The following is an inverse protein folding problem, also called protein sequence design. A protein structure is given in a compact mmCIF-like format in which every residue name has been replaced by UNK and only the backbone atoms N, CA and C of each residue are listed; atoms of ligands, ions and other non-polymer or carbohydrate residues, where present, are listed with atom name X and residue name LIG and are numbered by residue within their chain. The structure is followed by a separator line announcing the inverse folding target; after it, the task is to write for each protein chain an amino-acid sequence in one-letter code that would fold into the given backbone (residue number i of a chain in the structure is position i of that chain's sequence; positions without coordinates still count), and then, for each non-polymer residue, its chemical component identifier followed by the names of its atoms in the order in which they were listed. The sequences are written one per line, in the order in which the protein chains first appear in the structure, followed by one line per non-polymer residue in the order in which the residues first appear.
data_IF_592704669921
#
_entry.id   IF_592704669921
#
_cell.length_a   1.000
_cell.length_b   1.000
_cell.length_c   1.000
_cell.angle_alpha   90.00
_cell.angle_beta   90.00
_cell.angle_gamma   90.00
#
_symmetry.space_group_name_H-M   'P 1'
#
loop_
_entity.id
_entity.type
_entity.pdbx_description
1 polymer ?
#
# COMPACT_ATOMS: atom_id res chain seq x y z
N UNK A 1 24.35 22.82 22.52
CA UNK A 1 24.75 21.64 22.45
C UNK A 1 24.59 20.64 21.36
N UNK A 2 24.46 20.74 20.27
CA UNK A 2 23.78 20.19 18.72
C UNK A 2 24.33 18.59 18.76
N UNK A 3 23.41 17.61 18.31
CA UNK A 3 23.62 16.74 17.80
C UNK A 3 22.76 16.00 17.00
N UNK A 4 23.42 15.92 16.27
CA UNK A 4 22.53 15.33 14.63
C UNK A 4 22.58 13.93 14.87
N UNK A 5 20.88 13.92 14.44
CA UNK A 5 19.86 12.62 14.01
C UNK A 5 19.85 12.87 12.89
N UNK A 6 20.72 11.78 11.77
CA UNK A 6 20.08 11.63 10.63
C UNK A 6 19.17 10.12 10.06
N UNK A 7 17.76 10.92 10.44
CA UNK A 7 17.31 9.89 10.25
C UNK A 7 17.34 9.01 8.88
N UNK A 8 17.32 7.88 8.36
CA UNK A 8 17.31 6.93 7.12
C UNK A 8 16.54 6.69 7.22
N UNK A 9 15.84 7.20 5.82
CA UNK A 9 14.11 6.31 5.36
C UNK A 9 14.25 4.71 5.77
N UNK A 10 13.16 4.03 5.82
CA UNK A 10 12.91 2.77 5.46
C UNK A 10 12.63 2.45 3.89
N UNK A 11 13.67 2.00 3.38
CA UNK A 11 13.84 1.71 1.88
C UNK A 11 13.16 0.35 1.78
N UNK A 12 12.76 -0.31 2.96
CA UNK A 12 12.20 -1.44 3.25
C UNK A 12 11.31 -2.01 2.76
N UNK A 13 10.00 -1.26 3.90
CA UNK A 13 8.91 -2.06 3.21
C UNK A 13 8.41 -2.18 1.84
N UNK A 14 8.75 -1.10 1.12
CA UNK A 14 8.16 -0.95 -0.33
C UNK A 14 8.95 -2.04 -1.18
N UNK A 15 10.32 -2.59 -0.51
CA UNK A 15 10.59 -3.94 -1.50
C UNK A 15 10.17 -5.12 -0.84
N UNK A 16 9.47 -4.85 0.13
CA UNK A 16 8.75 -6.30 0.92
C UNK A 16 7.11 -6.62 -0.07
N UNK A 17 6.46 -5.50 -0.24
CA UNK A 17 5.42 -5.56 -0.87
C UNK A 17 5.59 -6.10 -2.41
N UNK A 18 6.64 -5.59 -2.91
CA UNK A 18 7.00 -5.69 -4.54
C UNK A 18 7.50 -7.15 -4.30
N UNK A 19 8.18 -7.41 -3.84
CA UNK A 19 8.46 -9.15 -3.47
C UNK A 19 7.38 -10.33 -3.05
N UNK A 20 6.24 -9.85 -2.55
CA UNK A 20 5.18 -10.42 -2.23
C UNK A 20 3.93 -10.69 -3.23
N UNK A 21 3.85 -8.86 -4.23
CA UNK A 21 2.98 -9.03 -4.93
C UNK A 21 3.37 -8.88 -6.42
N UNK A 22 4.61 -8.85 -6.78
CA UNK A 22 5.55 -8.78 -7.84
C UNK A 22 6.05 -9.97 -8.54
N UNK A 23 5.33 -10.90 -9.12
CA UNK A 23 5.97 -12.10 -10.06
C UNK A 23 5.45 -11.36 -11.40
N UNK A 24 5.87 -9.63 -11.95
CA UNK A 24 5.85 -9.28 -13.27
C UNK A 24 6.75 -8.00 -13.53
N UNK A 25 7.86 -7.90 -14.24
CA UNK A 25 8.66 -7.10 -14.61
C UNK A 25 8.38 -6.18 -15.69
N UNK A 26 8.43 -5.13 -16.02
CA UNK A 26 9.21 -4.81 -17.01
C UNK A 26 10.59 -3.79 -16.68
N UNK A 27 11.34 -3.44 -18.47
CA UNK A 27 12.86 -3.18 -18.04
C UNK A 27 12.93 -2.05 -17.73
N UNK A 28 13.94 -1.73 -17.43
CA UNK A 28 14.36 -0.37 -17.04
C UNK A 28 15.16 0.12 -17.99
N UNK A 29 15.12 1.17 -18.79
CA UNK A 29 16.84 1.75 -19.43
C UNK A 29 17.36 2.34 -18.46
N UNK A 30 18.50 2.20 -18.83
CA UNK A 30 19.76 3.25 -18.34
C UNK A 30 19.66 4.23 -18.25
N UNK A 31 19.89 5.62 -17.76
CA UNK A 31 21.31 6.35 -17.86
C UNK A 31 21.42 7.51 -16.94
N UNK A 32 22.91 7.83 -16.40
CA UNK A 32 23.93 8.09 -16.05
C UNK A 32 23.44 9.70 -15.65
N UNK A 33 24.25 10.28 -14.51
CA UNK A 33 25.25 11.50 -14.46
C UNK A 33 24.38 13.01 -14.56
N UNK A 34 24.03 13.64 -13.17
CA UNK A 34 24.76 14.62 -11.96
C UNK A 34 25.06 16.27 -13.20
N UNK A 35 25.02 17.04 -12.32
CA UNK A 35 24.32 17.73 -11.24
C UNK A 35 23.67 18.99 -11.35
N UNK A 36 23.05 19.40 -10.45
CA UNK A 36 22.80 21.50 -10.31
C UNK A 36 23.84 22.24 -10.10
N UNK A 37 23.09 23.34 -10.89
CA UNK A 37 23.87 24.41 -10.30
C UNK A 37 22.93 25.92 -10.75
N UNK A 38 22.60 27.06 -9.14
CA UNK A 38 21.73 27.81 -9.54
C UNK A 38 22.62 28.90 -10.05
N UNK A 39 22.07 29.86 -10.33
CA UNK A 39 21.77 31.11 -10.52
C UNK A 39 21.27 32.17 -11.43
N UNK A 40 21.00 33.40 -11.54
CA UNK A 40 20.28 34.14 -12.15
C UNK A 40 21.09 34.82 -13.74
N UNK A 41 20.34 34.97 -14.51
CA UNK A 41 20.73 36.20 -15.56
C UNK A 41 19.89 36.55 -16.45
N UNK A 42 19.55 38.07 -16.44
CA UNK A 42 19.27 38.87 -17.47
C UNK A 42 18.76 38.39 -18.74
N UNK A 43 17.58 38.73 -19.17
CA UNK A 43 17.29 38.99 -20.87
C UNK A 43 18.04 40.46 -21.16
N UNK A 44 18.61 39.98 -22.12
CA UNK A 44 18.53 41.13 -23.52
C UNK A 44 18.02 40.55 -24.95
N UNK A 45 16.91 41.66 -24.95
CA UNK A 45 16.86 41.85 -26.49
C UNK A 45 17.72 41.40 -28.00
N UNK A 46 16.64 40.24 -28.68
CA UNK A 46 17.49 40.20 -29.76
C UNK A 46 16.60 39.93 -31.30
N UNK A 47 16.44 41.40 -32.02
CA UNK A 47 15.95 41.41 -33.12
C UNK A 47 15.61 40.05 -34.24
N UNK A 48 14.52 39.92 -34.81
CA UNK A 48 14.23 39.00 -36.26
C UNK A 48 14.46 40.00 -36.97
N UNK A 49 14.87 39.55 -38.35
CA UNK A 49 14.38 39.89 -39.61
C UNK A 49 13.01 38.82 -40.22
N UNK A 50 12.61 40.36 -41.10
CA UNK A 50 11.42 39.38 -41.59
C UNK A 50 11.41 39.01 -42.98
N UNK A 51 10.88 37.76 -43.66
CA UNK A 51 10.99 37.79 -45.35
C UNK A 51 9.65 36.97 -44.68
N UNK A 52 8.94 38.11 -46.23
CA UNK A 52 7.94 38.33 -46.63
C UNK A 52 7.67 37.33 -47.73
N UNK A 53 6.61 36.67 -48.51
CA UNK A 53 6.10 35.79 -49.54
C UNK A 53 6.56 36.30 -50.53
N UNK A 54 6.93 35.62 -51.92
CA UNK A 54 6.78 35.74 -53.07
C UNK A 54 5.50 34.91 -53.66
N UNK A 55 4.64 35.58 -53.92
CA UNK A 55 3.03 34.99 -54.94
C UNK A 55 3.52 35.82 -56.32
N UNK A 56 3.42 34.95 -57.46
CA UNK A 56 2.57 35.64 -58.55
C UNK A 56 2.65 34.61 -59.26
N UNK A 57 1.30 34.54 -60.81
CA UNK A 57 0.71 33.56 -61.35
C UNK A 57 0.99 33.84 -62.69
N UNK A 58 0.53 32.40 -63.57
CA UNK A 58 0.46 32.83 -65.01
C UNK A 58 -0.86 31.73 -65.91
N UNK A 59 -1.64 32.01 -66.59
CA UNK A 59 -2.56 31.37 -67.04
C UNK A 59 -2.31 30.90 -68.52
N UNK A 60 -2.54 29.42 -68.87
CA UNK A 60 -2.54 29.21 -69.89
C UNK A 60 -3.29 29.96 -71.73
N UNK A 61 -2.82 29.10 -72.30
CA UNK A 61 -3.88 28.45 -73.60
C UNK A 61 -3.18 27.73 -74.57
N UNK A 62 -4.06 26.15 -74.59
CA UNK A 62 -4.51 25.88 -75.88
C UNK A 62 -3.69 24.89 -77.18
N UNK A 63 -5.02 23.91 -77.55
CA UNK A 63 -4.96 23.05 -78.32
C UNK A 63 -3.70 22.38 -79.14
N UNK A 64 -4.31 21.21 -79.18
CA UNK A 64 -3.24 20.10 -80.42
C UNK A 64 -3.91 18.50 -79.81
N UNK A 65 -4.46 17.97 -81.10
CA UNK A 65 -5.46 16.81 -81.15
C UNK A 65 -3.99 16.15 -81.20
N UNK A 66 -4.36 14.55 -81.31
CA UNK A 66 -3.64 13.42 -81.52
C UNK A 66 -4.62 12.14 -80.65
N UNK A 67 -5.01 11.04 -81.65
CA UNK A 67 -5.32 9.94 -80.62
C UNK A 67 -4.99 8.40 -80.41
N UNK A 68 -4.86 7.96 -79.29
CA UNK A 68 -4.52 6.59 -79.11
C UNK A 68 -4.07 6.41 -77.84
N UNK A 69 -4.22 5.06 -77.48
CA UNK A 69 -3.50 4.73 -76.28
C UNK A 69 -4.36 4.44 -74.83
N UNK A 70 -4.70 3.02 -74.41
CA UNK A 70 -5.39 2.62 -73.01
C UNK A 70 -6.23 3.55 -72.24
N UNK A 71 -6.81 2.37 -71.87
CA UNK A 71 -7.98 2.55 -70.66
C UNK A 71 -7.06 2.03 -69.56
N UNK A 72 -7.32 3.53 -68.42
CA UNK A 72 -6.62 2.89 -66.81
C UNK A 72 -6.88 2.00 -66.04
N UNK A 73 -6.40 1.37 -66.18
CA UNK A 73 -6.76 -0.47 -65.06
C UNK A 73 -7.04 0.91 -63.39
N UNK A 74 -7.96 -0.08 -63.12
CA UNK A 74 -8.88 0.79 -61.88
C UNK A 74 -7.93 0.12 -61.08
N UNK A 75 -7.05 1.28 -60.37
CA UNK A 75 -6.63 1.33 -59.21
C UNK A 75 -7.67 0.55 -57.83
N UNK A 76 -7.42 -0.81 -57.28
CA UNK A 76 -8.42 -1.07 -55.92
C UNK A 76 -8.12 -0.34 -54.66
N UNK A 77 -9.04 0.30 -54.62
CA UNK A 77 -9.17 1.17 -53.20
C UNK A 77 -9.19 -0.17 -52.09
N UNK A 78 -7.76 0.33 -51.35
CA UNK A 78 -7.76 -0.42 -50.08
C UNK A 78 -8.94 -0.38 -49.60
N UNK A 79 -9.44 -1.40 -48.49
CA UNK A 79 -10.34 -1.89 -48.53
C UNK A 79 -11.26 -1.34 -46.77
N UNK A 80 -11.26 0.00 -46.89
CA UNK A 80 -11.38 0.96 -45.59
C UNK A 80 -12.46 0.11 -44.95
N UNK A 81 -13.57 -0.27 -45.54
CA UNK A 81 -14.86 -0.56 -44.68
C UNK A 81 -14.44 -2.43 -44.21
N UNK A 82 -13.26 -2.85 -44.22
CA UNK A 82 -13.12 -3.90 -43.48
C UNK A 82 -12.28 -3.73 -41.95
N UNK A 83 -11.25 -2.59 -41.90
CA UNK A 83 -10.54 -1.89 -41.06
C UNK A 83 -11.63 -1.85 -40.24
N UNK A 84 -12.54 -0.77 -40.69
CA UNK A 84 -13.73 -0.25 -39.64
C UNK A 84 -14.71 -1.43 -38.69
N UNK A 85 -15.21 -2.31 -39.72
CA UNK A 85 -15.75 -3.31 -38.85
C UNK A 85 -14.31 -4.15 -37.65
N UNK A 86 -13.60 -4.14 -37.84
CA UNK A 86 -12.09 -4.60 -37.05
C UNK A 86 -11.79 -3.95 -36.21
N UNK A 87 -12.02 -2.45 -36.24
CA UNK A 87 -11.76 -1.60 -34.71
C UNK A 87 -12.92 -1.75 -34.23
N UNK A 88 -14.24 -1.78 -34.91
CA UNK A 88 -15.24 -1.62 -34.34
C UNK A 88 -15.68 -3.00 -32.98
N UNK A 89 -15.55 -4.22 -33.84
CA UNK A 89 -14.98 -5.71 -32.98
C UNK A 89 -14.08 -5.73 -31.94
N UNK A 90 -12.85 -5.01 -32.22
CA UNK A 90 -11.89 -4.96 -30.97
C UNK A 90 -12.50 -3.69 -29.75
N UNK A 91 -13.03 -2.73 -30.04
CA UNK A 91 -13.61 -1.33 -29.21
C UNK A 91 -15.12 -2.14 -28.30
N UNK A 92 -15.61 -3.33 -28.99
CA UNK A 92 -16.78 -4.34 -28.35
C UNK A 92 -16.21 -5.21 -27.27
N UNK A 93 -14.85 -5.58 -27.79
CA UNK A 93 -13.93 -6.80 -26.82
C UNK A 93 -13.46 -5.94 -25.71
N UNK A 94 -12.81 -4.41 -25.48
CA UNK A 94 -12.22 -3.74 -25.20
C UNK A 94 -13.29 -3.42 -24.23
N UNK A 95 -14.67 -2.51 -24.35
CA UNK A 95 -15.61 -2.77 -23.58
C UNK A 95 -16.28 -4.44 -22.88
N UNK A 96 -16.37 -4.84 -23.38
CA UNK A 96 -16.69 -6.03 -23.04
C UNK A 96 -15.52 -6.18 -21.75
N UNK A 97 -14.44 -6.49 -21.85
CA UNK A 97 -13.20 -6.85 -21.36
C UNK A 97 -13.41 -5.97 -19.91
N UNK A 98 -13.25 -4.40 -20.13
CA UNK A 98 -13.44 -3.44 -18.89
C UNK A 98 -14.76 -3.90 -18.25
N UNK A 99 -16.01 -3.98 -18.56
CA UNK A 99 -17.09 -4.25 -17.93
C UNK A 99 -17.14 -5.39 -17.44
N UNK A 100 -15.98 -6.69 -17.72
CA UNK A 100 -15.98 -7.79 -17.14
C UNK A 100 -15.37 -7.41 -15.73
N UNK A 101 -14.07 -7.08 -16.22
CA UNK A 101 -12.85 -6.50 -14.68
C UNK A 101 -13.70 -5.72 -13.86
N UNK A 102 -14.61 -4.31 -13.92
CA UNK A 102 -15.23 -3.61 -13.27
C UNK A 102 -16.23 -4.25 -12.62
N UNK A 103 -17.07 -5.24 -13.06
CA UNK A 103 -17.87 -6.58 -12.49
C UNK A 103 -17.07 -7.41 -11.64
N UNK A 104 -16.11 -7.58 -11.99
CA UNK A 104 -15.25 -8.63 -10.66
C UNK A 104 -14.47 -7.97 -9.77
N UNK A 105 -14.12 -6.46 -9.71
CA UNK A 105 -13.73 -5.41 -9.27
C UNK A 105 -14.87 -5.04 -7.97
N UNK A 106 -16.20 -4.95 -8.29
CA UNK A 106 -17.45 -4.75 -7.56
C UNK A 106 -17.91 -5.89 -6.92
N UNK A 107 -17.57 -7.50 -7.34
CA UNK A 107 -17.49 -8.40 -6.57
C UNK A 107 -16.32 -8.36 -5.10
N UNK A 108 -15.17 -8.33 -5.99
CA UNK A 108 -14.16 -8.20 -4.72
C UNK A 108 -14.51 -7.60 -3.59
N UNK A 109 -15.16 -6.05 -4.09
CA UNK A 109 -15.17 -5.03 -3.07
C UNK A 109 -16.00 -5.31 -2.36
N UNK A 110 -17.26 -6.20 -2.31
CA UNK A 110 -18.69 -7.04 -1.59
C UNK A 110 -18.06 -7.75 -0.76
N UNK A 111 -17.13 -8.75 -1.33
CA UNK A 111 -17.05 -9.84 -0.75
C UNK A 111 -15.85 -10.10 -0.31
N UNK A 112 -14.74 -9.33 -0.73
CA UNK A 112 -13.18 -9.63 -0.68
C UNK A 112 -12.49 -11.15 -0.58
N UNK A 113 -13.33 -11.90 -1.35
CA UNK A 113 -13.14 -13.52 -1.38
C UNK A 113 -11.87 -14.07 -1.92
N UNK A 114 -11.59 -13.23 -2.98
CA UNK A 114 -9.93 -13.62 -3.70
C UNK A 114 -9.01 -12.86 -2.52
N UNK A 115 -8.95 -12.10 -1.60
CA UNK A 115 -8.17 -11.32 -0.95
C UNK A 115 -8.12 -12.19 0.12
N UNK A 116 -9.23 -12.67 0.68
CA UNK A 116 -9.19 -13.75 2.19
C UNK A 116 -8.60 -14.86 2.15
N UNK A 117 -9.32 -15.45 0.68
CA UNK A 117 -8.28 -16.96 0.23
C UNK A 117 -7.26 -16.56 -0.15
N UNK A 118 -6.37 -15.59 -0.21
CA UNK A 118 -4.61 -15.14 -0.26
C UNK A 118 -4.34 -15.11 1.37
N UNK A 119 -5.06 -14.33 1.82
CA UNK A 119 -4.32 -13.95 3.47
C UNK A 119 -4.53 -14.94 4.51
N UNK A 120 -5.84 -16.02 4.07
CA UNK A 120 -6.08 -17.08 4.81
C UNK A 120 -4.73 -18.18 4.45
N UNK A 121 -4.71 -18.67 3.38
CA UNK A 121 -3.39 -19.32 3.18
C UNK A 121 -2.13 -18.87 3.20
N UNK A 122 -2.18 -17.56 3.33
CA UNK A 122 -0.72 -17.16 3.93
C UNK A 122 -0.64 -17.34 5.23
N UNK A 123 -1.80 -16.99 6.24
CA UNK A 123 -1.48 -16.77 7.62
C UNK A 123 -1.55 -18.27 8.19
N UNK A 124 -2.20 -19.38 7.68
CA UNK A 124 -2.06 -20.79 7.79
C UNK A 124 -0.50 -21.23 8.34
N UNK A 125 -0.01 -20.75 7.73
CA UNK A 125 1.76 -20.84 7.84
C UNK A 125 2.45 -19.98 8.32
N UNK A 126 1.48 -18.73 8.80
CA UNK A 126 2.57 -18.12 10.45
C UNK A 126 2.05 -18.45 11.06
N UNK A 127 2.96 -19.53 11.82
CA UNK A 127 2.61 -20.43 13.17
C UNK A 127 3.66 -19.91 13.85
N UNK A 128 3.86 -20.37 15.35
CA UNK A 128 4.90 -20.77 16.17
C UNK A 128 4.60 -21.97 17.21
N UNK A 129 5.08 -22.07 17.74
CA UNK A 129 5.35 -23.65 18.30
C UNK A 129 6.53 -23.39 19.61
N UNK A 130 6.21 -23.69 20.87
CA UNK A 130 7.09 -24.02 21.96
C UNK A 130 8.40 -25.03 21.64
N UNK A 131 8.98 -25.19 21.72
CA UNK A 131 10.21 -26.59 21.46
C UNK A 131 11.08 -26.43 22.54
N UNK A 132 11.95 -27.30 22.98
CA UNK A 132 12.89 -27.38 24.15
C UNK A 132 14.42 -26.70 23.49
N UNK A 133 15.11 -26.05 24.29
CA UNK A 133 16.14 -25.67 24.32
C UNK A 133 16.16 -24.22 23.75
N UNK A 134 17.12 -23.64 23.28
CA UNK A 134 17.25 -22.38 22.36
C UNK A 134 16.82 -22.30 21.26
N UNK A 135 16.20 -21.82 20.44
CA UNK A 135 15.89 -21.28 19.11
C UNK A 135 16.56 -20.33 17.83
N UNK A 136 16.94 -21.07 17.16
CA UNK A 136 17.38 -19.76 16.03
C UNK A 136 16.39 -19.35 15.03
N UNK A 137 14.75 -20.06 15.07
CA UNK A 137 14.01 -19.48 14.45
C UNK A 137 13.37 -18.89 14.73
N UNK A 138 13.85 -17.71 15.75
CA UNK A 138 12.98 -16.71 16.31
C UNK A 138 13.75 -15.24 15.70
N UNK A 139 12.56 -14.23 15.61
CA UNK A 139 12.89 -12.83 15.66
C UNK A 139 12.13 -11.91 16.33
N UNK A 140 12.81 -11.38 17.53
CA UNK A 140 12.64 -10.93 18.16
C UNK A 140 12.66 -9.24 17.93
N UNK A 141 11.27 -8.74 18.21
CA UNK A 141 10.76 -7.15 17.48
C UNK A 141 12.12 -5.88 17.75
N UNK A 142 12.12 -4.97 16.77
CA UNK A 142 12.44 -3.88 17.02
C UNK A 142 12.09 -2.85 18.29
N UNK A 143 12.20 -1.75 18.34
CA UNK A 143 11.82 -0.93 18.87
C UNK A 143 10.55 -0.50 18.69
N UNK A 144 9.68 -0.45 18.91
CA UNK A 144 8.29 0.14 18.89
C UNK A 144 7.34 0.33 20.28
N UNK A 145 6.13 1.01 20.19
CA UNK A 145 5.82 1.39 21.31
C UNK A 145 5.21 0.49 22.40
N UNK A 146 4.73 -0.33 21.31
CA UNK A 146 4.40 -1.77 22.20
C UNK A 146 4.95 -2.62 22.71
N UNK A 147 5.86 -3.10 21.75
CA UNK A 147 7.03 -3.54 21.97
C UNK A 147 7.92 -3.67 23.12
N UNK A 148 8.36 -2.18 23.08
CA UNK A 148 8.96 -1.58 24.29
C UNK A 148 8.27 -1.50 25.34
N UNK A 149 6.64 -1.10 25.62
CA UNK A 149 6.40 -1.32 26.73
C UNK A 149 6.58 -2.60 27.40
N UNK A 150 5.86 -4.09 26.47
CA UNK A 150 6.17 -5.04 27.15
C UNK A 150 7.88 -5.87 27.17
N UNK A 151 8.48 -5.27 26.89
CA UNK A 151 9.68 -5.62 27.39
C UNK A 151 10.58 -6.32 25.78
N UNK A 152 9.47 -7.04 25.33
CA UNK A 152 9.68 -7.69 23.86
C UNK A 152 11.38 -7.09 22.90
N UNK A 153 10.98 -6.19 22.88
CA UNK A 153 12.63 -5.18 21.93
C UNK A 153 13.50 -5.70 22.87
N UNK A 154 13.52 -5.72 24.02
CA UNK A 154 14.65 -5.81 24.81
C UNK A 154 15.04 -7.17 25.31
N UNK A 155 14.32 -8.37 24.92
CA UNK A 155 14.07 -9.44 25.06
C UNK A 155 15.93 -10.35 24.90
N UNK A 156 16.64 -9.71 23.87
CA UNK A 156 18.12 -10.22 23.71
C UNK A 156 19.04 -10.04 24.47
N UNK A 157 18.65 -8.44 25.42
CA UNK A 157 19.62 -8.13 26.46
C UNK A 157 19.13 -8.71 27.80
N UNK A 158 18.32 -9.05 28.05
CA UNK A 158 17.05 -9.99 28.97
C UNK A 158 18.26 -11.19 28.88
N UNK A 159 17.92 -11.98 27.84
CA UNK A 159 18.53 -13.14 28.03
C UNK A 159 20.14 -13.29 27.41
N UNK A 160 21.01 -12.15 27.65
CA UNK A 160 22.48 -12.81 27.28
C UNK A 160 22.66 -11.79 28.55
N UNK A 161 22.02 -11.35 29.84
CA UNK A 161 22.36 -11.14 31.23
C UNK A 161 22.01 -12.02 31.80
N UNK A 162 21.05 -12.82 31.34
CA UNK A 162 21.00 -14.23 32.19
C UNK A 162 21.71 -15.25 31.65
N UNK A 163 22.42 -15.52 30.50
CA UNK A 163 23.39 -16.48 30.25
C UNK A 163 24.47 -16.30 31.03
N UNK A 164 24.56 -14.64 31.56
CA UNK A 164 25.99 -14.45 31.93
C UNK A 164 26.22 -14.88 33.38
N UNK A 165 24.80 -15.37 34.03
CA UNK A 165 24.46 -15.75 35.21
C UNK A 165 23.99 -17.18 35.52
N UNK A 166 25.10 -17.97 34.38
CA UNK A 166 24.52 -19.46 34.23
C UNK A 166 23.27 -19.95 34.24
N UNK A 167 22.11 -19.30 33.72
CA UNK A 167 20.96 -19.27 33.52
C UNK A 167 20.69 -20.24 31.92
N UNK A 168 19.63 -20.86 31.78
CA UNK A 168 19.62 -21.52 30.60
C UNK A 168 18.20 -21.42 29.96
N UNK A 169 18.45 -21.34 28.80
CA UNK A 169 16.81 -21.38 27.83
C UNK A 169 16.50 -22.61 27.98
N UNK A 170 15.34 -23.15 29.00
CA UNK A 170 15.01 -24.53 28.78
C UNK A 170 14.32 -24.79 27.18
N UNK A 171 13.35 -24.03 27.61
CA UNK A 171 12.17 -23.89 26.23
C UNK A 171 12.22 -22.50 25.37
N UNK A 172 11.96 -22.28 24.08
CA UNK A 172 12.09 -21.25 23.24
C UNK A 172 11.26 -21.39 22.33
N UNK A 173 9.98 -20.47 21.78
CA UNK A 173 9.71 -20.07 20.48
C UNK A 173 10.05 -20.44 19.46
N UNK A 174 9.73 -21.12 18.63
CA UNK A 174 10.42 -20.91 17.05
C UNK A 174 8.68 -21.07 15.99
N UNK A 175 9.48 -20.04 15.24
CA UNK A 175 7.85 -19.36 14.38
C UNK A 175 8.59 -20.43 13.32
N UNK A 176 7.58 -20.89 12.46
CA UNK A 176 7.52 -21.04 10.81
C UNK A 176 8.49 -20.59 10.08
N UNK A 177 8.64 -21.30 9.23
CA UNK A 177 9.64 -20.91 8.14
C UNK A 177 9.26 -19.83 7.76
N UNK A 178 8.06 -19.52 7.15
CA UNK A 178 7.49 -18.52 6.30
C UNK A 178 7.32 -16.79 7.21
N UNK A 179 6.70 -17.23 8.45
CA UNK A 179 6.91 -16.10 9.63
C UNK A 179 8.25 -15.75 9.75
N UNK A 180 9.27 -16.47 9.70
CA UNK A 180 10.80 -16.17 9.51
C UNK A 180 11.04 -15.37 8.16
N UNK A 181 10.55 -15.67 7.27
CA UNK A 181 10.76 -15.05 6.24
C UNK A 181 10.27 -13.32 5.69
N UNK A 182 9.40 -13.38 6.61
CA UNK A 182 8.15 -12.29 6.31
C UNK A 182 8.98 -11.29 7.47
N UNK A 183 9.66 -11.89 8.75
CA UNK A 183 10.29 -10.60 9.76
C UNK A 183 11.42 -10.61 8.83
N UNK A 184 12.46 -11.62 8.43
CA UNK A 184 13.20 -10.74 7.57
C UNK A 184 13.14 -9.82 6.11
N UNK A 185 11.87 -9.89 6.05
CA UNK A 185 11.36 -8.89 4.95
C UNK A 185 11.24 -7.53 5.62
N UNK A 186 11.04 -7.53 7.04
CA UNK A 186 10.54 -6.47 7.93
C UNK A 186 8.84 -6.37 8.50
N UNK A 187 8.55 -7.32 7.83
CA UNK A 187 6.61 -7.54 8.64
C UNK A 187 6.96 -7.69 10.28
N UNK A 188 6.01 -7.34 10.95
CA UNK A 188 5.79 -7.92 11.84
C UNK A 188 5.28 -9.11 12.32
N UNK A 189 5.85 -9.70 13.06
CA UNK A 189 5.38 -11.48 13.36
C UNK A 189 4.08 -11.31 14.34
N UNK A 190 2.87 -12.28 12.99
CA UNK A 190 1.40 -12.33 13.66
C UNK A 190 1.53 -13.47 14.81
N UNK A 191 1.30 -12.88 16.12
CA UNK A 191 0.75 -13.36 16.93
C UNK A 191 -0.19 -13.18 17.72
N UNK A 192 -0.84 -13.36 18.77
CA UNK A 192 -2.04 -13.04 19.44
C UNK A 192 -1.33 -11.30 20.63
N UNK A 193 -1.71 -10.48 20.21
CA UNK A 193 -1.29 -9.23 21.47
C UNK A 193 -1.75 -9.22 22.54
N UNK A 194 -0.86 -8.80 23.20
CA UNK A 194 -1.89 -8.23 24.87
C UNK A 194 -2.10 -6.90 24.95
N UNK A 195 -3.40 -7.15 25.29
CA UNK A 195 -4.30 -5.30 25.31
C UNK A 195 -4.07 -4.74 26.67
N UNK A 196 -3.63 -5.81 27.85
CA UNK A 196 -2.97 -5.80 28.97
C UNK A 196 -1.80 -5.81 29.25
N UNK A 197 -1.14 -5.26 30.00
CA UNK A 197 0.51 -5.63 31.07
C UNK A 197 -0.06 -5.50 32.35
N UNK A 198 0.84 -6.52 33.21
CA UNK A 198 0.84 -6.40 34.77
C UNK A 198 1.51 -7.08 35.51
N UNK A 199 1.66 -7.28 36.78
CA UNK A 199 2.38 -7.85 37.76
C UNK A 199 1.20 -8.01 38.71
N UNK A 200 1.17 -9.46 39.02
CA UNK A 200 -0.03 -10.20 40.24
C UNK A 200 1.42 -10.83 41.06
N UNK A 201 1.20 -10.22 42.50
CA UNK A 201 2.17 -11.02 43.46
C UNK A 201 1.30 -11.35 44.20
N UNK A 202 1.19 -13.20 44.16
CA UNK A 202 0.47 -13.57 45.19
C UNK A 202 1.32 -13.77 46.32
N UNK A 203 0.13 -14.50 47.45
CA UNK A 203 1.06 -15.01 48.89
C UNK A 203 1.13 -16.70 48.36
N UNK A 204 1.16 -17.58 49.28
CA UNK A 204 1.24 -19.00 49.16
C UNK A 204 -0.16 -19.68 49.27
N UNK A 205 -1.22 -19.09 49.68
CA UNK A 205 -2.80 -19.50 49.23
C UNK A 205 -3.19 -18.82 47.88
N UNK A 206 -2.28 -18.40 47.39
CA UNK A 206 -2.78 -17.71 45.89
C UNK A 206 -3.47 -16.72 45.98
N UNK A 207 -3.79 -15.94 47.32
CA UNK A 207 -4.42 -14.43 47.51
C UNK A 207 -3.51 -13.02 46.35
N UNK A 208 -4.23 -12.22 46.53
CA UNK A 208 -3.40 -11.37 45.38
C UNK A 208 -2.66 -10.09 46.71
N UNK A 209 -1.31 -10.07 46.82
CA UNK A 209 -1.17 -8.79 47.72
C UNK A 209 -0.60 -7.82 47.00
N UNK A 210 0.04 -8.03 45.76
CA UNK A 210 -0.34 -6.96 44.93
C UNK A 210 -0.95 -6.85 43.43
N UNK A 211 -1.42 -6.11 42.91
CA UNK A 211 -1.42 -5.83 41.51
C UNK A 211 -1.35 -4.81 41.30
N UNK A 212 -0.63 -4.60 39.53
CA UNK A 212 -0.51 -3.50 38.85
C UNK A 212 -0.53 -3.84 37.85
N UNK A 213 -1.54 -3.15 36.77
CA UNK A 213 -2.22 -3.04 35.68
C UNK A 213 -1.81 -1.79 34.85
N UNK A 214 -1.18 -2.29 33.51
CA UNK A 214 -1.58 -1.10 32.19
C UNK A 214 -1.93 -1.34 30.89
N UNK A 215 -2.54 -0.65 30.12
CA UNK A 215 -3.75 0.33 31.31
C UNK A 215 -4.27 -0.33 32.30
N UNK A 216 -4.77 0.87 33.45
CA UNK A 216 -5.48 0.67 34.24
C UNK A 216 -6.72 0.07 34.14
N UNK A 217 -7.28 1.49 33.84
CA UNK A 217 -8.63 0.88 33.01
C UNK A 217 -8.40 -0.03 31.69
N UNK A 218 -9.72 -0.65 31.49
CA UNK A 218 -9.65 -1.74 29.99
C UNK A 218 -11.39 -2.36 30.25
N UNK A 219 -12.10 -2.18 29.53
CA UNK A 219 -13.16 -3.72 28.97
C UNK A 219 -12.48 -4.67 28.51
N UNK A 220 -12.49 -5.99 29.82
CA UNK A 220 -11.76 -7.02 29.32
C UNK A 220 -12.48 -7.80 28.68
N UNK A 221 -13.77 -7.30 27.83
CA UNK A 221 -14.26 -8.18 26.72
C UNK A 221 -15.09 -6.89 25.79
N UNK A 222 -15.27 -7.64 24.77
CA UNK A 222 -15.88 -6.27 23.60
C UNK A 222 -17.20 -5.82 24.37
N UNK A 223 -18.14 -7.11 24.51
CA UNK A 223 -19.61 -6.71 25.17
C UNK A 223 -19.11 -6.12 26.26
N UNK A 224 -18.29 -5.40 26.92
CA UNK A 224 -18.34 -4.73 27.93
C UNK A 224 -18.01 -3.73 28.49
N UNK A 225 -18.20 -3.24 26.80
CA UNK A 225 -17.74 -1.54 25.88
C UNK A 225 -19.20 -1.49 25.81
N UNK A 226 -19.59 0.16 26.73
CA UNK A 226 -21.05 0.66 26.27
C UNK A 226 -21.20 0.94 24.94
N UNK A 227 -22.49 0.45 24.40
CA UNK A 227 -23.02 0.56 23.05
C UNK A 227 -22.70 1.73 22.51
N UNK A 228 -23.31 2.58 23.37
CA UNK A 228 -22.99 4.12 23.05
C UNK A 228 -21.28 4.41 22.68
N UNK A 229 -20.60 4.39 23.36
CA UNK A 229 -18.94 4.31 23.22
C UNK A 229 -18.87 3.58 21.48
N UNK A 230 -18.87 2.28 21.71
CA UNK A 230 -18.80 1.91 20.49
C UNK A 230 -19.37 2.59 18.90
N UNK A 231 -20.39 2.50 19.20
CA UNK A 231 -21.42 2.92 18.18
C UNK A 231 -20.62 5.17 17.48
N UNK A 232 -20.41 5.68 18.66
CA UNK A 232 -19.52 7.16 18.59
C UNK A 232 -18.56 7.00 18.29
N UNK A 233 -17.74 5.70 18.16
CA UNK A 233 -16.36 5.86 17.73
C UNK A 233 -16.52 5.15 15.95
N UNK A 234 -17.39 4.20 16.13
CA UNK A 234 -17.71 3.86 14.71
C UNK A 234 -18.40 5.19 13.50
N UNK A 235 -18.82 5.79 14.34
CA UNK A 235 -19.60 7.04 13.38
C UNK A 235 -18.71 7.85 13.36
N UNK A 236 -17.64 8.18 13.90
CA UNK A 236 -16.03 9.35 13.44
C UNK A 236 -15.44 8.49 12.61
N UNK A 237 -14.66 7.48 13.19
CA UNK A 237 -13.65 6.57 12.99
C UNK A 237 -13.92 5.83 11.56
N UNK A 238 -14.84 4.46 11.74
CA UNK A 238 -15.06 3.68 10.23
C UNK A 238 -16.59 3.11 10.52
N UNK A 239 -17.48 3.68 10.11
CA UNK A 239 -18.81 3.44 10.39
C UNK A 239 -19.36 2.23 9.67
N UNK A 240 -18.55 1.62 8.87
CA UNK A 240 -18.62 0.07 8.23
C UNK A 240 -18.26 -1.08 8.83
N UNK A 241 -17.28 -0.74 9.84
CA UNK A 241 -16.98 -1.66 10.14
C UNK A 241 -17.12 -2.70 10.90
N UNK A 242 -18.85 -2.69 11.40
CA UNK A 242 -19.41 -3.68 12.03
C UNK A 242 -20.66 -4.18 11.78
N UNK A 243 -20.87 -3.92 10.25
CA UNK A 243 -21.72 -3.47 9.02
C UNK A 243 -21.93 -5.11 9.02
N UNK A 244 -23.43 -5.85 9.42
CA UNK A 244 -23.16 -7.29 9.32
C UNK A 244 -24.25 -7.67 7.79
N UNK A 245 -24.36 -6.84 6.75
CA UNK A 245 -24.58 -6.72 5.26
C UNK A 245 -23.14 -7.71 4.72
N UNK A 246 -22.29 -6.93 4.62
CA UNK A 246 -21.05 -7.65 4.25
C UNK A 246 -19.72 -8.01 5.44
N UNK A 247 -20.49 -9.34 5.88
CA UNK A 247 -19.22 -9.22 6.79
C UNK A 247 -18.13 -10.19 6.40
N UNK A 248 -17.77 -10.12 5.14
CA UNK A 248 -16.56 -10.78 4.68
C UNK A 248 -15.55 -9.40 4.38
N UNK A 249 -15.87 -8.69 4.34
CA UNK A 249 -15.04 -7.34 4.13
C UNK A 249 -14.56 -7.19 5.20
N UNK A 250 -12.87 -7.03 3.86
CA UNK A 250 -11.72 -6.47 5.16
C UNK A 250 -11.71 -5.62 5.74
N UNK A 251 -11.80 -5.61 6.79
CA UNK A 251 -11.80 -4.28 7.84
C UNK A 251 -10.25 -3.19 7.40
N UNK A 252 -9.40 -3.84 7.25
CA UNK A 252 -8.07 -2.90 6.91
C UNK A 252 -8.69 -2.38 5.60
N UNK A 253 -8.70 -2.76 4.72
CA UNK A 253 -9.31 -2.01 3.34
C UNK A 253 -10.31 -1.18 2.68
N UNK A 254 -11.05 -0.04 3.21
CA UNK A 254 -11.68 0.52 2.53
C UNK A 254 -12.08 1.62 1.36
N UNK A 255 -12.71 0.16 0.17
CA UNK A 255 -12.56 0.43 -1.01
C UNK A 255 -13.03 1.93 -1.47
N UNK A 256 -14.40 2.43 -1.08
CA UNK A 256 -15.23 3.33 -1.05
C UNK A 256 -14.18 4.67 -0.48
N UNK A 257 -13.19 5.11 0.91
CA UNK A 257 -12.47 6.18 0.87
C UNK A 257 -11.28 6.03 -0.08
N UNK A 258 -10.62 4.65 -0.54
CA UNK A 258 -9.47 4.53 -1.44
C UNK A 258 -10.00 5.21 -2.43
N UNK A 259 -11.51 4.59 -3.28
CA UNK A 259 -11.66 5.26 -4.56
C UNK A 259 -11.78 6.69 -4.40
N UNK A 260 -12.78 7.47 -3.69
CA UNK A 260 -12.79 8.75 -3.18
C UNK A 260 -11.47 9.47 -3.51
N UNK A 261 -10.45 9.26 -2.06
CA UNK A 261 -9.14 9.83 -2.22
C UNK A 261 -8.08 9.54 -3.78
N UNK A 262 -8.24 8.91 -4.20
CA UNK A 262 -8.13 8.57 -5.82
C UNK A 262 -8.66 9.47 -7.09
N UNK A 263 -10.29 9.34 -6.64
CA UNK A 263 -10.72 10.45 -7.49
C UNK A 263 -10.33 11.98 -7.56
N UNK A 264 -10.46 12.28 -5.98
CA UNK A 264 -10.20 13.21 -5.50
C UNK A 264 -8.80 14.27 -6.12
N UNK A 265 -7.73 13.35 -5.53
CA UNK A 265 -6.69 13.93 -6.18
C UNK A 265 -6.48 13.52 -7.78
N UNK A 266 -7.15 12.84 -8.74
CA UNK A 266 -6.92 12.68 -9.93
C UNK A 266 -7.80 14.27 -10.25
N UNK A 267 -8.61 14.35 -9.83
CA UNK A 267 -9.48 15.86 -10.28
C UNK A 267 -8.58 17.24 -9.82
N UNK A 268 -7.77 16.83 -8.61
CA UNK A 268 -7.18 18.17 -8.27
C UNK A 268 -5.75 17.83 -9.01
N UNK A 269 -5.89 16.85 -9.83
CA UNK A 269 -3.73 17.05 -10.89
C UNK A 269 -4.72 17.59 -11.79
N UNK A 270 -5.49 17.73 -12.71
CA UNK A 270 -6.57 18.25 -13.78
C UNK A 270 -6.92 19.57 -13.43
N UNK A 271 -7.06 19.99 -12.44
CA UNK A 271 -6.94 21.54 -11.83
C UNK A 271 -8.50 21.16 -11.66
N UNK A 272 -9.73 20.43 -11.59
CA UNK A 272 -10.87 20.31 -11.03
C UNK A 272 -11.24 20.39 -9.40
N UNK A 273 -10.50 20.29 -8.77
CA UNK A 273 -10.41 20.03 -7.40
C UNK A 273 -10.68 21.17 -6.65
N UNK A 274 -11.91 21.30 -5.76
CA UNK A 274 -11.64 22.52 -4.61
C UNK A 274 -11.08 22.28 -3.58
N UNK A 275 -10.02 22.80 -2.53
CA UNK A 275 -9.32 22.50 -1.58
C UNK A 275 -9.89 21.97 -0.44
N UNK A 276 -10.71 20.78 -0.82
CA UNK A 276 -11.01 19.90 0.52
C UNK A 276 -9.82 18.95 1.24
N UNK A 277 -10.11 19.26 2.87
CA UNK A 277 -9.46 18.66 3.68
C UNK A 277 -9.36 17.53 3.19
N UNK A 278 -8.08 16.45 3.37
CA UNK A 278 -8.18 15.07 2.55
C UNK A 278 -8.44 14.24 3.89
N UNK A 279 -9.72 13.57 3.75
CA UNK A 279 -10.35 12.72 4.66
C UNK A 279 -9.23 11.89 5.56
N UNK A 280 -9.42 11.60 6.47
CA UNK A 280 -8.36 10.50 7.36
C UNK A 280 -9.13 8.90 6.80
N UNK A 281 -8.05 8.68 5.45
CA UNK A 281 -8.54 7.28 4.92
C UNK A 281 -8.10 6.06 5.49
N UNK A 282 -7.52 6.26 6.67
CA UNK A 282 -6.88 4.73 7.87
C UNK A 282 -7.86 4.17 8.18
N UNK A 283 -8.54 2.93 8.00
CA UNK A 283 -9.29 2.01 8.71
C UNK A 283 -8.92 1.97 10.53
N UNK A 284 -9.63 1.73 11.66
CA UNK A 284 -9.68 1.51 12.75
C UNK A 284 -8.54 0.04 12.85
N UNK A 285 -8.49 -0.86 11.98
CA UNK A 285 -7.87 -1.96 11.92
C UNK A 285 -6.07 -1.10 11.81
N UNK A 286 -5.98 -0.66 11.01
CA UNK A 286 -5.05 0.31 10.40
C UNK A 286 -4.36 1.06 11.45
N UNK A 287 -5.13 1.81 12.10
CA UNK A 287 -4.69 2.65 13.24
C UNK A 287 -3.69 2.15 14.36
N UNK A 288 -4.84 0.48 14.62
CA UNK A 288 -4.17 -0.19 15.76
C UNK A 288 -2.87 -0.42 15.17
N UNK A 289 -2.38 -0.66 14.40
CA UNK A 289 -1.49 -1.48 13.93
C UNK A 289 -0.40 -0.24 14.22
N UNK A 290 -0.93 0.99 13.52
CA UNK A 290 -0.06 2.11 13.64
C UNK A 290 0.04 2.55 14.83
N UNK A 291 -0.62 2.56 16.01
CA UNK A 291 -0.15 3.04 17.40
C UNK A 291 0.51 2.26 17.97
N UNK A 292 0.65 0.92 17.86
CA UNK A 292 1.05 -0.54 18.30
C UNK A 292 2.69 0.08 17.78
N UNK A 293 3.25 0.04 16.60
CA UNK A 293 4.26 0.13 16.02
C UNK A 293 4.98 1.11 15.18
N UNK A 294 4.34 2.26 15.27
CA UNK A 294 5.18 3.76 14.69
C UNK A 294 5.13 4.47 15.87
N UNK A 295 6.28 5.03 15.98
CA UNK A 295 7.11 5.89 16.80
C UNK A 295 5.72 7.44 17.13
N UNK A 296 5.40 7.38 17.69
CA UNK A 296 4.00 8.65 17.86
C UNK A 296 2.57 8.56 17.07
N UNK A 297 2.83 7.22 16.67
CA UNK A 297 1.34 6.96 15.87
C UNK A 297 1.28 6.83 14.29
N UNK A 298 2.24 7.88 13.77
CA UNK A 298 2.75 8.31 12.23
C UNK A 298 3.68 7.91 11.57
N UNK A 299 3.33 7.03 10.00
CA UNK A 299 4.03 7.16 9.07
C UNK A 299 4.64 8.57 8.79
N UNK A 300 5.76 8.26 9.17
CA UNK A 300 6.40 9.70 8.29
C UNK A 300 5.56 9.56 6.96
N UNK A 301 5.19 10.47 6.26
CA UNK A 301 4.23 10.65 5.14
C UNK A 301 5.73 11.33 3.54
#
# INVERSE_FOLDING_TARGET
MDSIRRLRRPRIIARAFRRIFGGAAPAQPLLAGVPAMAAEQDVPIRTSPRLEPSLEPALEPGTGAGPGGDAPEPQAAPPKRRWRKVKRTLLILLLLAVAGVSALGVYESRTSALEARFFAGLTQKLNYRMANGPSNAIRFPQASPYDERLGYSNLPNYLAKLKTRDYVVVAQARMSPKMVELADLGLFATYREKTRAGLDILDSSGETLFSARFPERLYDKFDAAPQLLVKSLLFIENRELLDTTYPKRNPAVEWDRFSKAVFDKTAHAIGLGSGGRVAGGSTLATQIEKYRHSPEGRTAS
#
